data_IF_181407287504
#
_entry.id   IF_181407287504
#
_cell.length_a   1.000
_cell.length_b   1.000
_cell.length_c   1.000
_cell.angle_alpha   90.00
_cell.angle_beta   90.00
_cell.angle_gamma   90.00
#
_symmetry.space_group_name_H-M   'P 1'
#
loop_
_entity.id
_entity.type
_entity.pdbx_description
1 polymer ?
#
# COMPACT_ATOMS: atom_id res chain seq x y z
N UNK A 1 -38.68 -22.60 13.55
CA UNK A 1 -38.29 -22.80 14.51
C UNK A 1 -36.16 -22.94 13.84
N UNK A 2 -36.32 -22.68 12.56
CA UNK A 2 -35.13 -22.40 11.93
C UNK A 2 -33.97 -21.69 11.92
N UNK A 3 -34.59 -20.49 12.07
CA UNK A 3 -34.38 -19.02 12.88
C UNK A 3 -33.23 -19.50 14.16
N UNK A 4 -33.55 -19.88 15.11
CA UNK A 4 -32.80 -20.23 16.16
C UNK A 4 -31.37 -21.02 15.80
N UNK A 5 -31.35 -21.95 14.61
CA UNK A 5 -30.02 -22.47 14.30
C UNK A 5 -29.22 -21.84 13.83
N UNK A 6 -29.33 -20.49 12.96
CA UNK A 6 -28.63 -19.86 12.12
C UNK A 6 -27.82 -18.82 13.22
N UNK A 7 -28.62 -18.43 14.11
CA UNK A 7 -28.93 -17.37 15.19
C UNK A 7 -28.24 -18.13 16.13
N UNK A 8 -27.79 -19.31 16.39
CA UNK A 8 -26.69 -19.75 17.37
C UNK A 8 -25.67 -20.19 16.43
N UNK A 9 -25.48 -20.31 15.57
CA UNK A 9 -23.74 -20.90 14.82
C UNK A 9 -23.33 -19.67 14.59
N UNK A 10 -24.14 -18.47 13.69
CA UNK A 10 -23.70 -17.22 14.04
C UNK A 10 -23.11 -16.45 15.39
N UNK A 11 -24.03 -16.46 16.91
CA UNK A 11 -23.24 -16.93 17.85
C UNK A 11 -21.88 -17.37 18.20
N UNK A 12 -21.90 -18.77 17.98
CA UNK A 12 -20.87 -19.64 17.84
C UNK A 12 -19.74 -19.33 17.10
N UNK A 13 -19.78 -18.53 16.15
CA UNK A 13 -18.64 -17.94 15.23
C UNK A 13 -18.24 -16.76 15.42
N UNK A 14 -19.26 -15.63 16.46
CA UNK A 14 -18.86 -14.74 17.05
C UNK A 14 -18.13 -14.46 18.10
N UNK A 15 -18.52 -15.55 18.93
CA UNK A 15 -17.61 -16.10 19.94
C UNK A 15 -16.50 -16.52 19.93
N UNK A 16 -16.51 -17.19 19.28
CA UNK A 16 -14.91 -17.82 18.61
C UNK A 16 -13.93 -16.89 18.44
N UNK A 17 -14.33 -16.06 17.36
CA UNK A 17 -13.48 -14.82 16.97
C UNK A 17 -12.84 -14.16 17.96
N UNK A 18 -13.96 -13.56 18.85
CA UNK A 18 -14.08 -12.92 19.96
C UNK A 18 -12.89 -13.70 21.34
N UNK A 19 -13.33 -14.74 21.16
CA UNK A 19 -11.52 -15.51 22.15
C UNK A 19 -10.96 -15.59 21.73
N UNK A 20 -10.45 -16.03 20.21
CA UNK A 20 -9.41 -16.12 19.63
C UNK A 20 -8.48 -14.58 19.62
N UNK A 21 -9.54 -13.71 19.47
CA UNK A 21 -8.98 -12.30 19.71
C UNK A 21 -8.52 -11.63 21.11
N UNK A 22 -9.07 -12.23 22.00
CA UNK A 22 -8.78 -12.18 23.20
C UNK A 22 -7.39 -12.68 23.99
N UNK A 23 -7.40 -14.10 22.96
CA UNK A 23 -6.46 -15.04 23.66
C UNK A 23 -4.95 -14.32 22.49
N UNK A 24 -4.89 -13.75 21.32
CA UNK A 24 -3.99 -13.14 21.02
C UNK A 24 -3.28 -12.01 21.76
N UNK A 25 -4.34 -10.86 21.78
CA UNK A 25 -3.78 -9.97 23.01
C UNK A 25 -3.45 -10.14 24.47
N UNK A 26 -3.77 -11.49 24.91
CA UNK A 26 -3.22 -11.35 26.17
C UNK A 26 -1.68 -12.03 25.91
N UNK A 27 -1.64 -12.96 24.57
CA UNK A 27 -0.07 -13.36 24.66
C UNK A 27 0.94 -11.98 24.24
N UNK A 28 -0.23 -11.06 23.37
CA UNK A 28 1.00 -9.81 23.32
C UNK A 28 1.45 -9.17 24.58
N UNK A 29 0.18 -8.75 25.20
CA UNK A 29 0.71 -8.26 26.66
C UNK A 29 1.92 -9.33 27.41
N UNK A 30 1.92 -10.25 27.43
CA UNK A 30 2.94 -11.43 27.99
C UNK A 30 4.33 -11.07 27.41
N UNK A 31 4.24 -11.12 25.74
CA UNK A 31 5.37 -10.98 25.02
C UNK A 31 5.73 -9.12 24.98
N UNK A 32 5.21 -8.24 25.59
CA UNK A 32 5.83 -7.14 25.55
C UNK A 32 6.44 -6.82 27.37
N UNK A 33 6.10 -7.75 28.21
CA UNK A 33 6.71 -8.12 29.22
C UNK A 33 7.79 -8.83 29.12
N UNK A 34 7.97 -10.05 28.32
CA UNK A 34 9.34 -10.90 28.24
C UNK A 34 10.33 -10.08 27.85
N UNK A 35 9.70 -8.87 26.22
CA UNK A 35 10.54 -8.13 25.96
C UNK A 35 11.07 -6.87 27.26
N UNK A 36 10.58 -6.34 27.90
CA UNK A 36 10.78 -5.49 28.77
C UNK A 36 12.06 -5.94 30.10
N UNK A 37 12.07 -7.44 29.83
CA UNK A 37 13.22 -8.18 30.49
C UNK A 37 13.97 -8.23 30.08
N UNK A 38 14.38 -8.23 28.63
CA UNK A 38 15.55 -8.37 27.90
C UNK A 38 16.06 -7.13 27.51
N UNK A 39 15.41 -6.16 28.11
CA UNK A 39 16.44 -4.71 28.38
C UNK A 39 16.53 -4.54 29.58
N UNK A 40 16.64 -5.40 30.22
CA UNK A 40 17.05 -4.95 31.38
C UNK A 40 16.05 -4.83 32.73
N UNK A 41 14.62 -4.31 32.60
CA UNK A 41 13.39 -4.04 33.28
C UNK A 41 13.03 -5.18 34.31
N UNK A 42 13.63 -5.07 35.94
CA UNK A 42 13.08 -6.52 36.27
C UNK A 42 11.65 -5.99 36.71
N UNK A 43 10.81 -6.62 35.84
CA UNK A 43 9.61 -6.48 36.15
C UNK A 43 8.95 -8.32 36.81
N UNK A 44 8.56 -8.53 37.88
CA UNK A 44 8.25 -9.28 38.78
C UNK A 44 6.92 -10.10 37.68
N UNK A 45 7.30 -11.67 37.67
CA UNK A 45 6.56 -12.22 36.73
C UNK A 45 5.23 -12.71 37.07
N UNK A 46 4.89 -12.21 37.86
CA UNK A 46 3.25 -11.76 38.67
C UNK A 46 2.45 -11.24 38.17
N UNK A 47 2.70 -9.99 38.43
CA UNK A 47 2.10 -8.81 37.72
C UNK A 47 2.08 -9.04 36.51
N UNK A 48 2.89 -9.41 35.62
CA UNK A 48 3.18 -9.91 34.01
C UNK A 48 1.86 -10.81 33.83
N UNK A 49 1.69 -11.82 34.68
CA UNK A 49 1.30 -13.31 34.66
C UNK A 49 -0.48 -12.88 34.66
N UNK A 50 -0.54 -12.02 36.00
CA UNK A 50 -1.91 -10.82 36.17
C UNK A 50 -2.65 -10.31 35.37
N UNK A 51 -1.58 -9.51 34.29
CA UNK A 51 -2.46 -8.71 33.26
C UNK A 51 -2.81 -9.33 31.77
N UNK A 52 -2.06 -10.52 31.84
CA UNK A 52 -2.09 -11.17 30.61
C UNK A 52 -3.22 -12.00 30.87
N UNK A 53 -3.56 -12.84 31.87
CA UNK A 53 -5.30 -13.47 32.25
C UNK A 53 -5.90 -12.48 32.67
N UNK A 54 -6.00 -11.06 33.32
CA UNK A 54 -6.89 -10.27 32.86
C UNK A 54 -7.04 -10.04 31.96
N UNK A 55 -6.40 -9.54 31.29
CA UNK A 55 -6.73 -9.14 29.56
C UNK A 55 -7.61 -10.80 28.67
N UNK A 56 -7.19 -11.17 29.15
CA UNK A 56 -7.95 -12.53 28.42
C UNK A 56 -9.56 -12.90 29.29
N UNK A 57 -9.44 -12.83 30.32
CA UNK A 57 -10.75 -13.14 31.03
C UNK A 57 -11.58 -11.90 30.77
N UNK A 58 -11.36 -10.73 31.44
CA UNK A 58 -11.97 -9.47 30.21
C UNK A 58 -12.23 -10.08 29.11
N UNK A 59 -11.68 -10.05 28.34
CA UNK A 59 -12.05 -10.64 26.60
C UNK A 59 -12.80 -11.46 26.44
N UNK A 60 -12.54 -12.56 27.52
CA UNK A 60 -13.32 -13.69 27.17
C UNK A 60 -14.90 -12.99 27.70
N UNK A 61 -14.83 -12.70 29.05
CA UNK A 61 -16.12 -12.45 29.38
C UNK A 61 -17.13 -11.21 28.86
N UNK A 62 -16.09 -10.51 27.20
CA UNK A 62 -17.09 -9.38 26.20
C UNK A 62 -17.33 -10.25 25.58
N UNK A 63 -16.72 -11.30 25.45
CA UNK A 63 -17.27 -12.50 24.36
C UNK A 63 -17.95 -12.94 24.50
N UNK A 64 -18.39 -13.68 26.08
CA UNK A 64 -19.44 -14.45 26.29
C UNK A 64 -20.67 -13.63 26.51
N UNK A 65 -20.67 -12.31 27.18
CA UNK A 65 -21.67 -11.41 27.42
C UNK A 65 -22.25 -10.42 25.97
N UNK A 66 -21.58 -10.54 25.08
CA UNK A 66 -21.77 -9.42 23.99
C UNK A 66 -22.70 -10.27 23.15
N UNK A 67 -24.03 -10.31 23.24
CA UNK A 67 -25.30 -11.06 22.44
C UNK A 67 -25.72 -9.53 21.70
N UNK A 68 -25.48 -9.49 20.50
CA UNK A 68 -25.93 -8.68 19.23
C UNK A 68 -27.51 -9.35 19.38
N UNK A 69 -28.42 -8.64 19.70
CA UNK A 69 -29.69 -8.45 19.60
C UNK A 69 -29.99 -9.04 18.31
N UNK A 70 -31.19 -10.12 18.29
CA UNK A 70 -32.03 -10.51 16.47
C UNK A 70 -32.10 -9.44 15.54
N UNK A 71 -32.46 -8.17 16.61
CA UNK A 71 -33.09 -7.17 15.38
C UNK A 71 -32.03 -6.41 14.79
N UNK A 72 -30.58 -6.06 15.78
CA UNK A 72 -29.40 -5.50 15.13
C UNK A 72 -28.82 -6.29 14.29
N UNK A 73 -28.97 -7.95 14.39
CA UNK A 73 -28.45 -8.59 13.00
C UNK A 73 -29.07 -8.80 11.89
N UNK A 74 -30.19 -8.75 12.06
CA UNK A 74 -31.22 -8.89 10.77
C UNK A 74 -31.24 -7.77 10.04
N UNK A 75 -31.14 -6.11 10.91
CA UNK A 75 -30.84 -4.89 10.30
C UNK A 75 -29.48 -4.75 9.41
N UNK A 76 -28.53 -5.39 10.14
CA UNK A 76 -27.26 -5.63 9.78
C UNK A 76 -27.34 -6.53 8.46
N UNK A 77 -27.42 -7.71 8.48
CA UNK A 77 -28.12 -7.99 7.09
C UNK A 77 -28.64 -7.60 6.20
N UNK A 78 -29.75 -7.03 6.23
CA UNK A 78 -30.34 -6.32 5.12
C UNK A 78 -29.14 -5.01 5.02
N UNK A 79 -28.49 -4.52 5.24
CA UNK A 79 -27.48 -3.61 5.04
C UNK A 79 -26.56 -4.04 4.28
N UNK A 80 -25.82 -5.27 4.54
CA UNK A 80 -25.18 -6.01 3.85
C UNK A 80 -25.68 -6.58 2.75
N UNK A 81 -26.21 -7.03 2.49
CA UNK A 81 -27.09 -7.63 1.16
C UNK A 81 -28.13 -6.96 0.35
N UNK A 82 -28.08 -5.39 0.76
CA UNK A 82 -29.37 -4.44 0.33
C UNK A 82 -30.89 -5.06 -0.13
N UNK A 83 -31.21 -6.31 1.45
CA UNK A 83 -32.31 -6.59 1.31
C UNK A 83 -33.37 -5.82 1.75
N UNK A 84 -33.10 -4.37 1.77
CA UNK A 84 -34.54 -3.33 2.02
C UNK A 84 -35.41 -3.49 3.37
N UNK A 85 -34.75 -3.68 4.35
CA UNK A 85 -35.16 -4.50 5.61
C UNK A 85 -36.08 -5.72 5.67
N UNK A 86 -36.43 -6.87 4.53
CA UNK A 86 -37.11 -7.36 4.47
C UNK A 86 -36.77 -7.95 5.58
N UNK A 87 -35.26 -8.90 5.97
CA UNK A 87 -35.39 -9.76 7.46
C UNK A 87 -35.99 -8.81 8.61
N UNK A 88 -35.68 -8.20 8.89
CA UNK A 88 -36.24 -7.08 10.21
C UNK A 88 -37.57 -6.99 10.31
N UNK A 89 -38.40 -6.68 9.23
CA UNK A 89 -39.66 -6.71 9.05
C UNK A 89 -40.22 -7.99 9.15
N UNK A 90 -39.76 -9.25 8.04
CA UNK A 90 -40.27 -10.75 8.56
C UNK A 90 -39.89 -10.90 10.12
N UNK A 91 -38.37 -10.72 11.11
CA UNK A 91 -38.85 -10.59 12.22
C UNK A 91 -39.65 -9.93 12.82
N UNK A 92 -40.16 -8.72 12.59
CA UNK A 92 -41.18 -8.13 13.42
C UNK A 92 -42.72 -8.80 13.20
N UNK A 93 -43.13 -8.51 12.42
CA UNK A 93 -44.46 -9.73 11.55
C UNK A 93 -44.44 -10.92 12.58
N UNK A 94 -43.18 -11.58 12.50
CA UNK A 94 -42.69 -13.01 12.93
C UNK A 94 -43.35 -13.11 14.77
N UNK A 95 -42.92 -12.06 15.01
CA UNK A 95 -43.15 -11.91 16.56
C UNK A 95 -44.53 -11.62 17.13
N UNK A 96 -45.31 -11.09 16.25
CA UNK A 96 -46.73 -10.35 16.25
C UNK A 96 -47.60 -11.62 15.99
N UNK A 97 -47.62 -12.66 16.02
CA UNK A 97 -48.02 -13.97 15.74
C UNK A 97 -49.56 -14.01 15.27
N UNK A 98 -50.07 -12.87 14.39
CA UNK A 98 -51.45 -12.95 13.71
C UNK A 98 -51.50 -12.41 12.37
N UNK A 99 -51.18 -13.69 11.83
CA UNK A 99 -51.00 -14.46 10.50
C UNK A 99 -51.96 -13.59 9.05
N UNK A 100 -51.78 -12.62 8.65
CA UNK A 100 -52.22 -11.88 7.31
C UNK A 100 -52.27 -13.06 6.16
N UNK A 101 -52.69 -13.21 5.43
CA UNK A 101 -51.96 -14.25 4.21
C UNK A 101 -50.86 -13.53 3.54
N UNK A 102 -50.88 -12.09 3.50
CA UNK A 102 -49.58 -11.36 2.80
C UNK A 102 -48.80 -11.67 3.86
N UNK A 103 -48.48 -12.06 5.04
CA UNK A 103 -47.38 -12.16 5.88
C UNK A 103 -46.81 -13.29 5.84
N UNK A 104 -47.72 -14.42 5.71
CA UNK A 104 -47.18 -15.72 5.30
C UNK A 104 -46.71 -16.07 4.07
N UNK A 105 -47.10 -15.38 2.90
CA UNK A 105 -46.21 -14.93 1.42
C UNK A 105 -44.41 -14.53 2.62
N UNK A 106 -44.82 -13.40 3.00
CA UNK A 106 -43.03 -12.90 3.37
C UNK A 106 -42.59 -13.70 4.00
N UNK A 107 -42.79 -14.58 4.66
CA UNK A 107 -42.22 -15.42 5.79
C UNK A 107 -41.90 -16.38 4.82
N UNK A 108 -42.41 -17.21 3.57
CA UNK A 108 -42.27 -18.41 2.69
C UNK A 108 -40.52 -17.75 1.66
N UNK A 109 -41.17 -16.58 1.43
CA UNK A 109 -39.77 -15.95 0.72
C UNK A 109 -38.34 -15.64 1.59
N UNK A 110 -38.79 -15.09 3.04
CA UNK A 110 -37.62 -15.13 3.78
C UNK A 110 -36.92 -16.37 4.00
N UNK A 111 -37.41 -17.22 3.87
CA UNK A 111 -37.20 -18.77 4.58
C UNK A 111 -36.58 -18.88 2.97
N UNK A 112 -36.83 -18.96 1.78
CA UNK A 112 -35.86 -19.41 0.80
C UNK A 112 -34.97 -18.43 0.67
N UNK A 113 -34.26 -17.45 1.26
CA UNK A 113 -33.73 -16.22 0.96
C UNK A 113 -32.74 -16.79 2.30
N UNK A 114 -33.16 -17.00 3.36
CA UNK A 114 -32.55 -18.07 4.47
C UNK A 114 -31.62 -19.29 3.70
N UNK A 115 -32.42 -20.09 3.50
CA UNK A 115 -31.55 -20.98 2.62
C UNK A 115 -30.88 -21.18 1.95
N UNK A 116 -30.75 -19.91 0.63
CA UNK A 116 -29.48 -18.99 -0.03
C UNK A 116 -28.60 -19.02 0.98
N UNK A 117 -28.58 -18.00 1.83
CA UNK A 117 -27.59 -17.48 2.56
C UNK A 117 -26.86 -18.62 3.36
N UNK A 118 -27.45 -19.34 3.83
CA UNK A 118 -27.27 -20.53 4.72
C UNK A 118 -25.95 -21.27 4.17
N UNK A 119 -26.41 -21.57 2.51
CA UNK A 119 -26.08 -22.69 2.10
C UNK A 119 -24.33 -21.70 1.24
N UNK A 120 -24.86 -20.37 1.66
CA UNK A 120 -23.41 -19.20 1.23
C UNK A 120 -22.65 -19.30 2.01
N UNK A 121 -23.15 -19.13 3.44
CA UNK A 121 -22.08 -18.71 4.89
C UNK A 121 -21.74 -20.42 5.21
N UNK A 122 -22.00 -21.65 4.49
CA UNK A 122 -21.18 -22.42 4.82
C UNK A 122 -20.45 -23.11 3.80
N UNK A 123 -20.52 -22.66 2.75
CA UNK A 123 -19.71 -22.40 0.98
C UNK A 123 -18.33 -21.58 1.42
N UNK A 124 -18.74 -20.60 2.33
CA UNK A 124 -17.16 -19.41 2.55
C UNK A 124 -16.88 -19.97 3.70
N UNK A 125 -16.27 -20.87 4.31
CA UNK A 125 -15.67 -21.12 5.47
C UNK A 125 -14.89 -19.60 6.11
N UNK A 126 -15.84 -18.68 6.18
CA UNK A 126 -15.01 -17.60 7.00
C UNK A 126 -14.28 -18.09 8.52
N UNK A 127 -13.74 -19.08 8.62
CA UNK A 127 -12.46 -19.05 9.00
C UNK A 127 -11.61 -17.74 9.02
N UNK A 128 -11.39 -17.32 10.47
CA UNK A 128 -10.78 -16.06 10.63
C UNK A 128 -9.72 -16.27 10.60
N UNK A 129 -9.05 -16.28 9.15
CA UNK A 129 -7.93 -16.61 8.77
C UNK A 129 -6.68 -15.69 9.15
N UNK A 130 -6.74 -14.44 8.85
CA UNK A 130 -5.60 -13.39 9.68
C UNK A 130 -5.84 -13.39 11.25
N UNK A 131 -6.98 -13.99 12.22
CA UNK A 131 -6.82 -13.97 13.48
C UNK A 131 -6.19 -15.42 13.95
N UNK A 132 -5.91 -16.21 13.15
CA UNK A 132 -5.57 -17.38 13.13
C UNK A 132 -4.01 -17.20 12.86
N UNK A 133 -3.79 -16.63 11.58
CA UNK A 133 -2.14 -16.16 11.47
C UNK A 133 -1.66 -15.45 12.54
N UNK A 134 -2.48 -14.07 12.80
CA UNK A 134 -2.15 -13.18 13.97
C UNK A 134 -1.52 -13.70 14.98
N UNK A 135 -2.18 -14.61 15.80
CA UNK A 135 -2.37 -15.95 16.54
C UNK A 135 -1.23 -16.34 16.68
N UNK A 136 -0.87 -17.26 15.20
CA UNK A 136 0.23 -17.85 15.09
C UNK A 136 1.00 -17.01 15.60
N UNK A 137 1.23 -15.74 14.74
CA UNK A 137 2.76 -14.83 14.77
C UNK A 137 2.72 -14.49 15.99
N UNK A 138 1.95 -14.37 16.73
CA UNK A 138 2.17 -13.82 18.22
C UNK A 138 2.51 -14.68 19.17
N UNK A 139 2.28 -16.24 18.78
CA UNK A 139 2.73 -17.21 19.61
C UNK A 139 3.98 -17.25 18.89
N UNK A 140 4.43 -17.51 18.23
CA UNK A 140 5.50 -17.85 17.62
C UNK A 140 7.13 -16.56 18.50
N UNK A 141 6.43 -15.62 18.30
CA UNK A 141 6.90 -14.54 19.35
C UNK A 141 7.08 -14.37 20.51
N UNK A 142 6.03 -14.94 21.05
CA UNK A 142 6.10 -15.56 22.90
C UNK A 142 6.88 -16.55 22.76
N UNK A 143 6.98 -17.88 22.46
CA UNK A 143 8.28 -18.78 22.36
C UNK A 143 9.16 -18.29 22.31
N UNK A 144 9.66 -17.59 20.86
CA UNK A 144 11.18 -17.01 20.91
C UNK A 144 11.55 -16.42 22.11
N UNK A 145 10.63 -15.32 22.59
CA UNK A 145 11.17 -14.46 23.37
C UNK A 145 11.61 -15.20 25.34
N UNK A 146 10.52 -16.18 24.91
CA UNK A 146 10.96 -17.55 25.94
C UNK A 146 11.98 -17.87 25.96
N UNK A 147 11.86 -18.50 24.72
CA UNK A 147 13.42 -19.41 24.60
C UNK A 147 14.35 -18.51 25.10
N UNK A 148 14.70 -17.23 24.34
CA UNK A 148 16.12 -16.18 24.41
C UNK A 148 15.91 -15.67 26.12
N UNK A 149 14.72 -15.49 26.95
CA UNK A 149 14.89 -15.35 28.34
C UNK A 149 15.12 -16.42 29.05
N UNK A 150 14.79 -17.85 29.02
CA UNK A 150 15.39 -19.05 29.84
C UNK A 150 16.34 -19.36 29.10
N UNK A 151 17.48 -19.24 28.49
CA UNK A 151 18.34 -20.24 27.65
C UNK A 151 18.67 -21.10 28.20
N UNK A 152 17.74 -22.48 27.98
CA UNK A 152 17.88 -23.93 27.66
C UNK A 152 19.16 -24.26 27.69
N UNK A 153 20.51 -23.56 28.08
CA UNK A 153 21.90 -24.18 28.24
C UNK A 153 22.09 -25.04 29.29
N UNK A 154 22.20 -26.18 29.25
CA UNK A 154 22.20 -27.43 30.28
C UNK A 154 22.88 -26.18 31.34
N UNK A 155 22.64 -26.42 32.05
CA UNK A 155 23.57 -25.73 33.25
C UNK A 155 24.82 -26.17 33.49
N UNK A 156 25.47 -25.59 33.24
CA UNK A 156 27.14 -26.13 33.04
C UNK A 156 27.25 -26.83 33.83
N UNK A 157 27.89 -27.59 33.09
CA UNK A 157 28.03 -28.98 34.08
C UNK A 157 29.12 -28.95 35.20
N UNK A 158 28.86 -28.42 36.37
CA UNK A 158 29.27 -28.07 37.87
C UNK A 158 30.31 -28.56 37.58
N UNK A 159 31.35 -27.31 37.82
CA UNK A 159 33.26 -27.59 36.95
C UNK A 159 33.40 -28.41 37.84
N UNK A 160 33.67 -29.77 36.84
CA UNK A 160 34.37 -30.57 37.59
C UNK A 160 35.82 -29.92 38.56
N UNK A 161 35.27 -30.43 39.68
CA UNK A 161 36.51 -29.91 40.30
C UNK A 161 38.16 -30.32 40.08
N UNK A 162 38.46 -29.09 39.02
CA UNK A 162 40.18 -29.58 39.22
C UNK A 162 40.92 -29.95 39.96
N UNK A 163 41.80 -30.92 40.15
CA UNK A 163 42.32 -31.69 41.28
C UNK A 163 43.47 -30.48 41.37
N UNK A 164 43.42 -30.20 42.91
CA UNK A 164 44.58 -29.19 43.31
C UNK A 164 45.68 -28.73 42.55
N UNK A 165 46.18 -27.89 41.86
CA UNK A 165 46.99 -27.81 41.18
C UNK A 165 48.41 -26.97 42.29
N UNK A 166 49.23 -27.99 42.60
CA UNK A 166 50.50 -27.11 43.34
C UNK A 166 50.75 -26.18 43.50
N UNK A 167 50.99 -25.60 44.02
CA UNK A 167 51.28 -23.93 44.40
C UNK A 167 52.03 -23.80 43.33
N UNK A 168 52.03 -22.39 42.69
CA UNK A 168 52.41 -21.52 41.62
C UNK A 168 53.68 -21.25 42.24
N UNK A 169 55.35 -21.98 41.43
CA UNK A 169 56.66 -21.07 41.67
C UNK A 169 56.12 -19.55 41.27
N UNK A 170 56.99 -18.82 41.91
CA UNK A 170 56.80 -17.54 41.41
C UNK A 170 57.37 -17.37 40.33
N UNK A 171 56.53 -16.70 39.39
CA UNK A 171 57.64 -16.56 38.09
C UNK A 171 57.84 -15.15 38.33
N UNK A 172 59.35 -15.06 37.89
CA UNK A 172 60.19 -14.08 37.62
C UNK A 172 59.62 -12.70 36.96
N UNK A 173 59.49 -11.50 37.44
CA UNK A 173 59.22 -10.37 36.37
C UNK A 173 59.86 -10.06 35.23
N UNK A 174 59.44 -10.59 34.29
CA UNK A 174 59.25 -10.53 33.00
C UNK A 174 58.29 -10.27 31.93
N UNK A 175 56.89 -9.75 31.78
CA UNK A 175 56.42 -10.19 30.44
C UNK A 175 54.70 -9.30 30.54
N UNK A 176 55.49 -7.62 31.03
CA UNK A 176 53.90 -7.23 30.63
C UNK A 176 53.16 -7.47 29.53
N UNK A 177 52.78 -7.79 29.33
CA UNK A 177 51.84 -7.52 27.95
C UNK A 177 51.75 -6.90 27.88
N UNK A 178 51.19 -5.76 26.98
CA UNK A 178 50.92 -4.02 26.53
C UNK A 178 49.51 -5.09 25.63
N UNK A 179 48.35 -3.79 26.18
CA UNK A 179 47.17 -3.89 25.27
C UNK A 179 47.22 -3.33 24.18
N UNK A 180 47.37 -4.33 22.92
CA UNK A 180 46.84 -4.10 21.57
C UNK A 180 45.63 -3.51 21.52
N UNK A 181 45.68 -1.80 21.49
CA UNK A 181 44.60 -0.72 20.76
C UNK A 181 44.54 -1.15 19.62
N UNK A 182 43.79 -1.88 18.86
CA UNK A 182 43.28 -2.12 17.35
C UNK A 182 42.57 -0.75 17.68
N UNK A 183 42.99 0.54 16.67
CA UNK A 183 42.16 1.20 16.19
C UNK A 183 40.94 0.94 15.52
N UNK A 184 39.99 1.02 15.87
CA UNK A 184 38.32 0.53 14.95
C UNK A 184 38.80 1.96 14.44
N UNK A 185 38.87 1.49 13.22
CA UNK A 185 38.65 2.36 11.60
C UNK A 185 37.26 2.71 11.84
N UNK A 186 36.70 3.69 12.46
CA UNK A 186 35.21 4.45 12.02
C UNK A 186 35.16 4.74 11.10
N UNK A 187 34.63 4.43 10.09
CA UNK A 187 34.53 4.82 8.42
C UNK A 187 34.46 6.22 8.53
N UNK A 188 35.51 6.41 7.87
CA UNK A 188 35.85 8.04 7.79
C UNK A 188 34.66 8.63 7.09
N UNK A 189 33.73 9.45 7.27
CA UNK A 189 32.62 10.15 7.51
C UNK A 189 33.08 10.88 5.81
N UNK A 190 32.53 10.73 4.42
CA UNK A 190 32.88 11.77 3.60
C UNK A 190 31.79 12.63 4.12
N UNK A 191 32.72 14.03 3.67
CA UNK A 191 32.23 15.13 4.36
C UNK A 191 31.70 15.65 2.74
N UNK A 192 30.20 15.79 2.33
CA UNK A 192 29.22 16.19 1.73
C UNK A 192 29.12 17.08 1.33
N UNK A 193 29.96 18.46 0.06
CA UNK A 193 29.10 19.02 0.08
C UNK A 193 27.38 20.02 0.96
N UNK A 194 27.57 21.35 1.26
CA UNK A 194 26.18 21.58 1.85
C UNK A 194 25.55 21.71 0.96
N UNK A 195 25.32 21.80 -0.35
CA UNK A 195 23.99 21.10 -1.07
C UNK A 195 23.73 19.66 -1.45
N UNK A 196 24.74 18.98 -1.53
CA UNK A 196 24.85 17.46 -1.52
C UNK A 196 24.22 16.77 -0.19
N UNK A 197 24.43 17.61 1.24
CA UNK A 197 23.85 16.97 2.28
C UNK A 197 22.41 17.45 2.53
N UNK A 198 21.93 18.70 1.85
CA UNK A 198 20.56 19.36 2.03
C UNK A 198 19.77 18.30 0.74
N UNK A 199 20.53 18.04 -0.29
CA UNK A 199 19.47 16.91 -1.22
C UNK A 199 19.64 15.14 -0.17
N UNK A 200 20.68 15.15 0.33
CA UNK A 200 20.60 13.86 0.92
C UNK A 200 19.62 13.87 1.92
N UNK A 201 19.75 14.72 3.01
CA UNK A 201 18.73 14.76 4.18
C UNK A 201 16.85 14.69 3.07
N UNK A 202 16.72 15.51 2.21
CA UNK A 202 15.30 15.28 1.67
C UNK A 202 15.11 14.19 1.25
N UNK A 203 16.24 13.68 0.66
CA UNK A 203 15.49 11.93 0.28
C UNK A 203 15.38 11.23 1.00
N UNK A 204 16.33 11.51 2.31
CA UNK A 204 16.17 10.44 3.51
C UNK A 204 15.20 10.99 4.16
N UNK A 205 14.06 12.28 3.97
CA UNK A 205 13.11 12.42 5.03
C UNK A 205 11.73 11.24 4.25
N UNK A 206 11.96 11.36 2.89
CA UNK A 206 10.92 10.98 1.90
C UNK A 206 11.01 9.61 2.08
N UNK A 207 12.39 8.77 2.09
CA UNK A 207 12.16 7.48 2.43
C UNK A 207 11.88 6.83 3.36
N UNK A 208 12.01 7.72 4.48
CA UNK A 208 12.01 7.32 6.28
C UNK A 208 10.48 7.13 6.46
N UNK A 209 9.20 7.49 5.64
CA UNK A 209 8.04 7.39 5.78
C UNK A 209 7.61 5.81 5.48
N UNK A 210 8.45 5.14 4.78
CA UNK A 210 8.05 3.72 4.38
C UNK A 210 8.52 2.66 4.84
N UNK A 211 8.46 2.04 5.47
CA UNK A 211 9.40 1.03 6.54
C UNK A 211 10.65 0.18 5.37
N UNK A 212 9.90 -0.37 3.79
CA UNK A 212 10.54 -0.98 3.35
C UNK A 212 12.08 -0.09 2.69
N UNK A 213 11.91 1.45 2.59
CA UNK A 213 12.84 2.04 2.38
C UNK A 213 14.12 2.39 3.77
N UNK A 214 13.48 2.57 4.84
CA UNK A 214 13.78 3.01 6.17
C UNK A 214 15.41 2.67 6.01
N UNK A 215 15.61 1.81 6.08
CA UNK A 215 17.63 1.01 5.90
C UNK A 215 18.54 1.85 4.94
N UNK A 216 17.84 2.04 3.58
CA UNK A 216 18.45 3.36 2.70
C UNK A 216 18.32 4.72 3.10
N UNK A 217 17.09 5.22 4.02
CA UNK A 217 17.08 6.81 4.55
C UNK A 217 18.14 6.84 5.98
N UNK A 218 18.83 5.51 6.89
CA UNK A 218 19.43 5.85 7.49
C UNK A 218 20.83 5.55 7.31
N UNK A 219 20.58 5.01 5.81
CA UNK A 219 22.40 5.43 5.70
C UNK A 219 22.25 6.67 4.92
N UNK A 220 21.61 7.16 3.93
CA UNK A 220 21.61 8.68 3.91
C UNK A 220 21.70 9.48 4.61
N UNK A 221 21.15 9.35 6.07
CA UNK A 221 21.18 10.28 7.17
C UNK A 221 22.83 10.04 7.82
N UNK A 222 23.35 8.70 7.96
CA UNK A 222 24.96 9.00 8.38
C UNK A 222 25.62 9.45 7.22
N UNK A 223 25.60 10.18 6.03
CA UNK A 223 26.03 10.34 5.07
C UNK A 223 27.03 9.17 4.34
N UNK A 224 26.16 7.61 4.14
CA UNK A 224 26.20 6.82 3.23
C UNK A 224 25.98 6.57 2.12
N UNK A 225 26.52 7.26 1.16
CA UNK A 225 25.19 7.14 -0.33
C UNK A 225 25.65 5.92 -0.99
N UNK A 226 26.54 5.40 -0.87
CA UNK A 226 27.08 3.82 -1.27
C UNK A 226 26.51 3.20 -0.45
N UNK A 227 25.68 2.96 0.34
CA UNK A 227 24.96 2.30 1.26
C UNK A 227 23.97 2.75 0.95
N UNK A 228 23.41 3.07 0.79
CA UNK A 228 22.02 3.66 0.35
C UNK A 228 21.13 3.42 -0.87
N UNK A 229 22.73 3.45 -1.70
CA UNK A 229 22.32 3.32 -3.03
C UNK A 229 22.72 1.72 -3.31
N UNK A 230 23.21 0.92 -2.37
CA UNK A 230 22.93 -0.57 -2.39
C UNK A 230 21.51 -1.26 -1.97
N UNK A 231 21.31 -0.16 -0.70
CA UNK A 231 19.71 -0.71 -0.16
C UNK A 231 18.34 -0.50 -1.31
N UNK A 232 18.49 0.88 -2.29
CA UNK A 232 17.85 1.24 -3.11
C UNK A 232 17.69 0.18 -4.13
N UNK A 233 18.92 -0.80 -4.52
CA UNK A 233 19.03 -1.56 -5.80
C UNK A 233 17.96 -3.03 -5.22
N UNK A 234 19.08 -3.12 -3.58
CA UNK A 234 18.09 -4.74 -3.49
C UNK A 234 16.73 -4.28 -3.57
N UNK A 235 15.99 -2.92 -2.80
CA UNK A 235 14.83 -3.00 -3.34
C UNK A 235 14.35 -2.83 -4.62
N UNK A 236 14.93 -2.23 -5.53
CA UNK A 236 14.58 -2.60 -6.59
C UNK A 236 14.51 -3.82 -7.46
N UNK A 237 15.24 -4.76 -7.02
CA UNK A 237 15.21 -6.54 -7.19
C UNK A 237 14.05 -6.91 -6.89
N UNK A 238 13.39 -6.26 -5.61
CA UNK A 238 11.92 -6.70 -4.92
C UNK A 238 10.86 -6.00 -5.14
N UNK A 239 10.82 -4.82 -5.89
CA UNK A 239 10.05 -4.05 -6.62
C UNK A 239 8.22 -4.45 -6.74
N UNK A 240 8.37 -6.03 -7.25
CA UNK A 240 6.95 -6.66 -7.44
C UNK A 240 6.44 -6.99 -6.06
N UNK A 241 7.20 -7.03 -5.19
CA UNK A 241 6.40 -7.07 -3.78
C UNK A 241 6.13 -5.88 -3.19
N UNK A 242 6.60 -5.24 -3.67
CA UNK A 242 6.27 -3.77 -2.48
C UNK A 242 4.80 -3.92 -2.86
N UNK A 243 3.89 -3.50 -2.37
CA UNK A 243 2.48 -3.31 -2.47
C UNK A 243 2.34 -1.99 -3.17
N UNK A 244 0.97 -1.70 -3.84
CA UNK A 244 0.55 -0.48 -4.25
C UNK A 244 0.28 0.64 -3.19
N UNK A 245 0.47 0.53 -2.39
CA UNK A 245 0.42 1.64 -1.14
C UNK A 245 1.93 1.89 -0.54
N UNK A 246 2.61 0.88 -0.63
CA UNK A 246 4.18 1.36 -0.17
C UNK A 246 4.78 2.16 -1.46
N UNK A 247 4.50 1.79 -2.81
CA UNK A 247 5.29 2.25 -3.91
C UNK A 247 4.59 3.91 -3.97
N UNK A 248 2.87 3.87 -4.03
CA UNK A 248 2.64 5.25 -3.62
C UNK A 248 2.58 6.27 -2.39
N UNK A 249 2.63 5.44 -1.05
CA UNK A 249 3.63 6.66 -0.29
C UNK A 249 5.23 6.86 0.00
N UNK A 250 5.82 6.08 -1.24
CA UNK A 250 7.26 6.71 -1.77
C UNK A 250 7.14 7.72 -2.21
N UNK A 251 6.58 7.17 -3.94
CA UNK A 251 6.38 8.53 -4.59
C UNK A 251 5.82 9.70 -4.45
N UNK A 252 4.64 9.56 -3.29
CA UNK A 252 4.36 10.94 -2.42
C UNK A 252 5.73 11.42 -1.78
N UNK A 253 6.41 10.83 -1.06
CA UNK A 253 7.84 11.34 -0.22
C UNK A 253 8.88 11.57 -1.48
N UNK A 254 8.85 11.02 -2.69
CA UNK A 254 9.65 11.98 -3.25
C UNK A 254 9.38 13.41 -3.82
N UNK A 255 8.04 13.15 -4.02
CA UNK A 255 7.32 14.39 -5.07
C UNK A 255 7.70 15.51 -4.13
N UNK A 256 7.33 15.38 -2.40
CA UNK A 256 7.65 16.27 -1.44
C UNK A 256 9.20 16.59 -1.41
N UNK A 257 10.10 15.74 -1.56
CA UNK A 257 11.65 16.10 -1.34
C UNK A 257 11.48 16.72 -2.76
N UNK A 258 11.55 16.41 -3.85
CA UNK A 258 11.46 17.57 -5.30
C UNK A 258 11.32 18.93 -5.25
N UNK A 259 9.84 19.09 -4.23
CA UNK A 259 8.99 20.51 -4.24
C UNK A 259 10.63 21.48 -3.10
N UNK A 260 10.61 20.67 -2.43
CA UNK A 260 11.94 20.95 -1.54
C UNK A 260 13.09 21.63 -2.23
N UNK A 261 13.64 20.65 -2.71
CA UNK A 261 14.73 20.73 -3.67
C UNK A 261 14.87 21.61 -4.73
N UNK A 262 13.65 22.00 -5.83
CA UNK A 262 13.52 22.66 -6.44
C UNK A 262 13.43 24.19 -6.83
N UNK A 263 13.90 25.04 -5.60
CA UNK A 263 14.81 26.18 -5.59
C UNK A 263 15.96 26.12 -5.46
N UNK A 264 16.53 25.69 -4.77
CA UNK A 264 18.10 25.14 -5.10
C UNK A 264 18.80 24.22 -6.08
N UNK A 265 18.18 23.12 -6.62
CA UNK A 265 18.29 22.37 -7.25
C UNK A 265 17.41 21.98 -8.54
N UNK A 266 16.83 22.21 -9.16
CA UNK A 266 16.18 22.53 -10.24
C UNK A 266 15.86 21.16 -11.00
N UNK A 267 17.25 20.84 -11.46
CA UNK A 267 17.34 19.46 -12.17
C UNK A 267 17.07 18.15 -11.65
N UNK A 268 17.77 17.93 -10.08
CA UNK A 268 17.58 17.27 -9.45
C UNK A 268 15.85 16.84 -8.81
N UNK A 269 15.60 17.95 -8.65
CA UNK A 269 13.90 18.22 -8.60
C UNK A 269 12.84 17.42 -9.90
N UNK A 270 13.31 17.55 -11.19
CA UNK A 270 12.76 17.55 -12.03
C UNK A 270 13.18 15.81 -12.48
N UNK A 271 14.22 15.47 -11.87
CA UNK A 271 14.34 13.91 -12.08
C UNK A 271 13.66 12.92 -10.74
N UNK A 272 13.66 13.60 -9.37
CA UNK A 272 12.68 13.17 -8.62
C UNK A 272 11.48 13.35 -9.32
N UNK A 273 10.55 13.80 -9.58
CA UNK A 273 9.01 13.98 -9.88
C UNK A 273 9.16 13.19 -11.14
N UNK A 274 10.03 12.46 -12.14
CA UNK A 274 10.00 11.43 -13.42
C UNK A 274 10.07 10.47 -12.46
N UNK A 275 10.59 10.38 -11.56
CA UNK A 275 11.10 8.54 -10.66
C UNK A 275 9.98 8.36 -10.00
N UNK A 276 9.01 9.21 -9.06
CA UNK A 276 7.85 9.33 -8.58
C UNK A 276 6.87 8.97 -9.20
N UNK A 277 6.59 9.62 -10.83
CA UNK A 277 5.42 9.35 -11.62
C UNK A 277 6.17 7.40 -12.23
N UNK A 278 6.86 7.21 -12.48
CA UNK A 278 7.33 5.60 -12.68
C UNK A 278 6.92 5.03 -11.74
N UNK A 279 7.55 5.24 -10.28
CA UNK A 279 7.28 4.00 -9.81
C UNK A 279 6.01 4.20 -8.92
N UNK A 280 4.42 5.44 -9.30
CA UNK A 280 2.85 4.57 -9.22
C UNK A 280 2.79 3.78 -10.67
N UNK A 281 3.22 3.83 -11.42
CA UNK A 281 2.91 3.41 -12.60
C UNK A 281 3.35 1.81 -13.01
N UNK A 282 3.60 1.40 -11.36
CA UNK A 282 4.34 -0.17 -11.41
C UNK A 282 5.16 -0.83 -11.72
N UNK A 283 4.84 -2.23 -11.71
CA UNK A 283 5.45 -3.41 -12.66
C UNK A 283 7.42 -2.43 -12.80
N UNK A 284 7.85 -2.63 -14.02
CA UNK A 284 8.81 -2.72 -14.72
C UNK A 284 9.37 -1.55 -14.78
N UNK A 285 8.36 0.08 -14.44
CA UNK A 285 8.61 0.61 -14.26
C UNK A 285 9.27 1.37 -12.91
N UNK A 286 8.54 0.90 -12.11
CA UNK A 286 8.88 1.24 -10.96
C UNK A 286 10.29 0.71 -10.23
N UNK A 287 10.74 -0.91 -10.74
CA UNK A 287 11.91 -1.48 -10.66
C UNK A 287 13.16 -0.26 -11.29
N UNK A 288 13.15 0.18 -12.37
CA UNK A 288 13.52 1.38 -13.02
C UNK A 288 13.48 2.62 -12.68
N UNK A 289 12.88 2.75 -11.86
CA UNK A 289 13.17 3.87 -11.22
C UNK A 289 13.59 3.88 -9.35
N UNK A 290 13.29 2.91 -9.34
CA UNK A 290 14.05 2.76 -7.78
C UNK A 290 16.11 2.62 -7.92
N UNK A 291 16.18 2.09 -9.48
CA UNK A 291 17.14 1.60 -9.90
C UNK A 291 18.07 3.72 -10.40
N UNK A 292 17.05 4.10 -11.04
CA UNK A 292 17.83 5.54 -11.23
C UNK A 292 17.52 6.22 -9.93
N UNK A 293 17.08 6.20 -9.19
CA UNK A 293 16.75 6.80 -8.23
C UNK A 293 18.28 6.64 -7.23
N UNK A 294 18.81 4.97 -6.80
CA UNK A 294 19.96 4.49 -6.24
C UNK A 294 21.32 5.08 -7.35
N UNK A 295 21.20 5.58 -8.48
CA UNK A 295 22.41 6.24 -9.56
C UNK A 295 22.07 7.65 -8.91
N UNK A 296 21.18 8.26 -8.65
CA UNK A 296 21.06 9.71 -8.56
C UNK A 296 21.72 9.47 -6.94
N UNK A 297 21.63 8.85 -5.70
CA UNK A 297 21.90 9.02 -4.99
C UNK A 297 23.93 8.13 -4.70
N UNK A 298 24.13 7.99 -5.52
CA UNK A 298 25.41 7.51 -5.68
C UNK A 298 26.22 8.27 -6.37
N UNK A 299 25.85 9.17 -7.29
CA UNK A 299 26.53 10.31 -8.32
C UNK A 299 26.53 11.85 -7.30
N UNK A 300 25.35 12.01 -6.38
CA UNK A 300 25.57 13.00 -5.00
C UNK A 300 26.70 12.83 -4.41
N UNK A 301 26.97 11.30 -3.81
CA UNK A 301 28.49 11.32 -3.22
C UNK A 301 29.37 11.34 -3.79
N UNK A 302 29.60 10.77 -5.05
CA UNK A 302 30.87 11.28 -6.06
C UNK A 302 30.82 12.69 -6.36
N UNK A 303 29.96 13.24 -6.54
CA UNK A 303 29.89 14.64 -6.17
C UNK A 303 30.69 15.69 -5.39
N UNK A 304 30.02 15.31 -4.11
CA UNK A 304 30.73 15.58 -2.73
C UNK A 304 32.33 15.23 -2.38
N UNK A 305 32.60 13.91 -3.49
CA UNK A 305 33.93 13.93 -2.94
C UNK A 305 35.20 14.53 -3.88
N UNK A 306 34.68 14.79 -5.39
CA UNK A 306 35.19 15.96 -5.86
C UNK A 306 35.71 16.84 -5.76
N UNK A 307 34.38 17.63 -4.56
CA UNK A 307 34.71 19.30 -4.20
C UNK A 307 35.38 18.99 -2.92
N UNK A 308 35.42 17.97 -1.95
CA UNK A 308 36.26 17.56 -0.95
C UNK A 308 37.82 18.24 -1.53
N UNK A 309 37.91 17.37 -2.67
CA UNK A 309 39.59 17.37 -2.91
C UNK A 309 40.32 18.20 -3.92
N UNK A 310 39.36 19.08 -4.22
CA UNK A 310 39.73 20.44 -5.05
C UNK A 310 40.46 21.33 -3.86
N UNK A 311 41.82 21.12 -4.61
CA UNK A 311 42.45 22.09 -3.59
C UNK A 311 42.44 23.42 -3.27
N UNK A 312 41.96 23.65 -1.97
CA UNK A 312 42.02 25.05 -1.52
C UNK A 312 42.94 26.28 -2.43
N UNK A 313 42.85 27.16 -2.76
CA UNK A 313 44.05 28.11 -3.75
C UNK A 313 44.26 28.64 -1.98
N UNK A 314 45.45 28.30 -1.65
CA UNK A 314 46.28 28.62 -0.53
C UNK A 314 46.37 30.26 -0.80
N UNK A 315 45.76 30.78 -0.25
CA UNK A 315 45.87 32.64 -0.21
C UNK A 315 47.56 32.72 0.48
N UNK A 316 48.29 32.84 -0.57
CA UNK A 316 49.52 33.27 -0.62
C UNK A 316 49.99 34.66 -1.33
N UNK A 317 49.72 35.88 -1.01
CA UNK A 317 50.97 36.34 -2.06
C UNK A 317 50.06 38.01 -2.75
N UNK A 318 49.62 38.96 -2.29
CA UNK A 318 49.32 40.48 -2.88
C UNK A 318 50.39 40.72 -3.55
N UNK A 319 49.55 41.11 -5.12
CA UNK A 319 50.30 41.10 -6.15
C UNK A 319 49.68 42.11 -6.77
N UNK A 320 49.88 43.68 -7.60
CA UNK A 320 49.38 44.06 -8.35
C UNK A 320 49.01 43.55 -10.09
N UNK A 321 48.18 43.64 -10.45
CA UNK A 321 48.50 43.52 -11.90
C UNK A 321 47.06 43.13 -12.82
N UNK A 322 46.93 44.47 -13.45
CA UNK A 322 45.72 44.74 -14.23
C UNK A 322 45.81 44.16 -15.45
N UNK A 323 44.79 43.66 -16.11
CA UNK A 323 45.25 42.61 -17.51
C UNK A 323 43.66 42.17 -17.76
N UNK A 324 43.08 42.66 -18.51
CA UNK A 324 41.64 42.64 -19.60
C UNK A 324 41.42 41.31 -19.49
N UNK A 325 40.29 40.85 -19.93
CA UNK A 325 39.70 39.33 -20.50
C UNK A 325 39.33 39.45 -21.82
N UNK A 326 39.88 38.79 -22.77
CA UNK A 326 39.40 38.50 -24.00
C UNK A 326 38.87 37.06 -23.92
N UNK A 327 37.47 36.95 -24.44
CA UNK A 327 37.02 35.30 -24.40
C UNK A 327 37.97 34.72 -25.92
N UNK A 328 37.83 33.17 -25.43
CA UNK A 328 38.06 32.42 -26.62
C UNK A 328 36.72 31.11 -26.97
N UNK A 329 36.11 31.40 -27.55
CA UNK A 329 35.44 30.57 -28.18
C UNK A 329 36.42 29.63 -28.91
N UNK A 330 35.85 28.54 -29.54
CA UNK A 330 36.50 27.71 -30.87
C UNK A 330 37.21 26.61 -30.86
N UNK A 331 36.70 25.31 -30.98
CA UNK A 331 36.44 23.96 -31.96
C UNK A 331 37.67 22.97 -31.59
N UNK A 332 37.41 21.86 -31.44
CA UNK A 332 37.57 20.44 -32.16
C UNK A 332 37.09 19.52 -31.81
N UNK A 333 36.06 18.63 -32.39
CA UNK A 333 35.97 17.95 -33.50
C UNK A 333 36.99 16.70 -34.02
N UNK A 334 36.29 15.35 -34.20
CA UNK A 334 36.92 14.51 -34.31
C UNK A 334 36.70 13.30 -33.68
N UNK A 335 35.63 12.61 -33.91
CA UNK A 335 34.90 11.56 -35.37
C UNK A 335 35.92 10.81 -35.84
N UNK A 336 35.89 9.51 -35.16
CA UNK A 336 36.55 8.39 -35.37
C UNK A 336 36.16 7.35 -34.63
N UNK A 337 35.24 6.20 -34.62
CA UNK A 337 34.65 5.18 -35.38
C UNK A 337 35.04 3.85 -34.88
N UNK A 338 33.74 3.39 -34.89
CA UNK A 338 33.86 1.50 -33.89
C UNK A 338 32.46 1.18 -34.40
N UNK A 339 32.70 0.12 -35.62
CA UNK A 339 31.87 -0.56 -36.03
C UNK A 339 31.43 -1.63 -34.96
N UNK A 340 30.40 -2.01 -35.12
CA UNK A 340 29.90 -3.37 -33.98
C UNK A 340 28.16 -3.15 -34.10
N UNK A 341 27.85 -4.11 -34.72
CA UNK A 341 26.86 -4.44 -35.08
C UNK A 341 25.53 -5.59 -33.81
N UNK A 342 24.11 -4.58 -33.87
CA UNK A 342 23.26 -5.35 -33.18
C UNK A 342 21.95 -4.68 -33.58
N UNK A 343 21.13 -5.96 -33.72
CA UNK A 343 19.64 -5.44 -33.63
C UNK A 343 18.88 -4.20 -32.91
N UNK A 344 17.76 -3.85 -33.27
CA UNK A 344 16.72 -3.93 -33.96
C UNK A 344 15.38 -4.34 -33.01
N UNK A 345 14.30 -2.88 -32.39
CA UNK A 345 13.25 -2.57 -32.68
C UNK A 345 13.16 -1.62 -32.01
N UNK A 346 12.77 -0.32 -32.81
CA UNK A 346 12.10 0.63 -32.25
C UNK A 346 10.80 1.06 -32.67
N UNK A 347 9.74 1.71 -31.26
CA UNK A 347 9.11 2.07 -31.55
C UNK A 347 8.78 3.56 -30.70
N UNK A 348 9.21 4.35 -31.30
CA UNK A 348 8.63 5.57 -31.03
C UNK A 348 7.88 6.19 -32.38
N UNK A 349 6.40 6.44 -31.79
CA UNK A 349 6.20 7.71 -32.30
C UNK A 349 5.34 8.27 -31.46
N UNK A 350 5.57 9.82 -30.91
CA UNK A 350 5.85 10.54 -32.30
C UNK A 350 4.51 11.16 -33.03
N UNK A 351 3.64 12.19 -32.22
CA UNK A 351 2.79 12.54 -32.93
C UNK A 351 2.73 13.07 -34.14
N UNK A 352 1.41 12.84 -35.04
CA UNK A 352 1.02 13.55 -36.11
C UNK A 352 0.22 14.40 -36.27
N UNK A 353 -0.02 16.12 -36.09
CA UNK A 353 -0.90 16.79 -36.31
C UNK A 353 -0.85 16.36 -37.98
N UNK A 354 -2.44 16.14 -38.05
CA UNK A 354 -2.40 16.77 -39.44
C UNK A 354 -4.42 16.80 -39.72
N UNK A 355 -4.76 18.37 -39.90
CA UNK A 355 -4.42 18.82 -41.34
C UNK A 355 -5.63 18.35 -42.07
N UNK A 356 -6.61 19.66 -42.11
CA UNK A 356 -7.93 19.68 -43.00
C UNK A 356 -7.32 19.58 -44.11
N UNK A 357 -8.26 19.03 -45.14
CA UNK A 357 -8.66 19.13 -46.54
C UNK A 357 -8.89 17.87 -47.71
N UNK A 358 -10.12 17.63 -48.18
CA UNK A 358 -10.54 17.31 -49.40
C UNK A 358 -10.76 15.74 -49.29
N UNK A 359 -11.57 15.52 -49.50
CA UNK A 359 -12.86 15.56 -50.67
C UNK A 359 -12.90 14.24 -51.52
N UNK A 360 -13.95 13.51 -50.98
CA UNK A 360 -14.27 12.42 -52.01
C UNK A 360 -15.74 12.28 -51.88
N UNK A 361 -16.98 12.67 -52.73
CA UNK A 361 -18.14 12.43 -52.96
C UNK A 361 -18.62 11.33 -53.40
N UNK A 362 -18.56 10.66 -52.47
CA UNK A 362 -19.55 9.14 -52.64
C UNK A 362 -21.01 9.09 -53.29
N UNK A 363 -20.83 9.23 -54.72
CA UNK A 363 -22.65 9.25 -55.51
C UNK A 363 -23.50 8.31 -54.86
N UNK A 364 -24.23 8.53 -53.86
CA UNK A 364 -25.08 7.41 -53.63
C UNK A 364 -26.56 8.10 -54.14
N UNK A 365 -27.06 7.41 -54.65
CA UNK A 365 -28.41 8.22 -55.00
C UNK A 365 -29.60 8.03 -53.82
N UNK A 366 -29.89 9.36 -53.07
CA UNK A 366 -31.22 9.42 -52.04
C UNK A 366 -32.49 8.90 -52.11
N UNK A 367 -32.87 7.68 -51.87
CA UNK A 367 -34.56 7.66 -51.76
C UNK A 367 -35.36 8.36 -50.69
N UNK A 368 -35.77 9.31 -51.08
CA UNK A 368 -36.50 9.96 -50.04
C UNK A 368 -37.46 8.77 -49.30
N UNK A 369 -37.10 9.34 -48.01
CA UNK A 369 -38.07 7.92 -47.08
C UNK A 369 -38.92 9.34 -46.64
N UNK A 370 -40.27 8.72 -46.45
CA UNK A 370 -41.50 9.30 -46.16
C UNK A 370 -41.46 9.70 -44.82
N UNK A 371 -42.26 11.23 -44.78
CA UNK A 371 -42.12 12.00 -43.70
C UNK A 371 -42.61 11.32 -42.48
N UNK A 372 -42.67 11.98 -41.33
CA UNK A 372 -43.16 11.32 -40.12
C UNK A 372 -44.07 11.70 -40.11
N UNK A 373 -45.50 11.15 -39.57
CA UNK A 373 -46.68 11.63 -39.27
C UNK A 373 -46.60 12.39 -38.27
N UNK A 374 -46.91 13.11 -37.72
CA UNK A 374 -47.06 14.42 -36.80
C UNK A 374 -48.91 14.41 -36.23
N UNK A 375 -48.74 12.78 -35.70
CA UNK A 375 -50.16 12.12 -35.35
C UNK A 375 -49.51 12.15 -33.23
N UNK A 376 -50.22 12.96 -32.56
CA UNK A 376 -49.91 12.62 -31.18
C UNK A 376 -50.32 11.32 -30.93
N UNK A 377 -49.75 10.54 -29.90
CA UNK A 377 -49.69 9.24 -29.77
C UNK A 377 -50.54 9.55 -28.17
N UNK A 378 -51.19 8.34 -27.85
CA UNK A 378 -51.91 8.49 -26.46
C UNK A 378 -51.09 8.62 -25.54
N UNK A 379 -51.12 9.08 -24.61
CA UNK A 379 -50.16 9.15 -23.10
C UNK A 379 -50.91 8.03 -22.35
N UNK A 380 -50.02 7.07 -21.98
CA UNK A 380 -50.55 6.08 -20.87
C UNK A 380 -49.76 6.83 -19.04
N UNK A 381 -50.75 6.56 -18.34
CA UNK A 381 -51.02 7.28 -17.10
C UNK A 381 -50.40 5.83 -16.24
N UNK A 382 -49.04 6.00 -15.68
CA UNK A 382 -48.86 5.15 -14.64
C UNK A 382 -48.77 5.14 -13.52
N UNK A 383 -49.45 4.54 -12.67
CA UNK A 383 -49.48 5.08 -11.15
C UNK A 383 -49.06 3.83 -10.68
N UNK A 384 -47.96 4.24 -9.93
CA UNK A 384 -46.88 2.83 -8.71
C UNK A 384 -47.34 3.49 -7.22
N UNK A 385 -47.23 2.37 -6.56
CA UNK A 385 -48.83 2.55 -5.16
C UNK A 385 -48.32 3.63 -4.46
N UNK A 386 -48.01 4.18 -3.81
CA UNK A 386 -47.19 5.43 -3.24
C UNK A 386 -46.23 6.38 -4.06
N UNK A 387 -46.33 6.93 -5.24
CA UNK A 387 -46.04 8.21 -5.46
C UNK A 387 -46.64 8.86 -6.57
N UNK A 388 -46.06 10.33 -7.15
CA UNK A 388 -46.87 10.96 -7.48
C UNK A 388 -47.33 10.47 -9.02
N UNK A 389 -48.10 10.66 -10.00
CA UNK A 389 -48.67 10.45 -11.09
C UNK A 389 -47.42 11.07 -12.52
N UNK A 390 -46.71 9.85 -12.64
CA UNK A 390 -45.71 10.72 -13.72
C UNK A 390 -46.71 9.95 -15.48
N UNK A 391 -47.01 11.52 -16.20
CA UNK A 391 -47.46 10.98 -17.50
C UNK A 391 -45.90 10.82 -18.19
N UNK A 392 -45.70 9.32 -18.54
CA UNK A 392 -45.29 9.10 -19.70
C UNK A 392 -45.59 9.35 -21.12
N UNK A 393 -45.01 10.31 -22.14
CA UNK A 393 -45.07 10.42 -23.48
C UNK A 393 -44.54 9.13 -23.62
N UNK A 394 -45.51 8.50 -25.03
CA UNK A 394 -44.68 7.09 -25.71
C UNK A 394 -44.09 7.84 -26.96
N UNK A 395 -42.55 7.90 -26.84
CA UNK A 395 -41.82 7.59 -27.60
C UNK A 395 -41.63 8.87 -28.54
N UNK A 396 -40.35 9.43 -28.44
CA UNK A 396 -39.59 10.49 -28.84
C UNK A 396 -37.98 10.79 -28.76
N UNK A 397 -36.95 10.72 -29.28
CA UNK A 397 -35.66 10.52 -28.38
C UNK A 397 -35.52 12.61 -29.19
N UNK A 398 -35.81 13.08 -27.52
CA UNK A 398 -36.26 14.87 -28.13
C UNK A 398 -34.80 15.40 -28.12
N UNK A 399 -34.90 15.65 -28.69
CA UNK A 399 -33.35 16.68 -28.75
C UNK A 399 -33.02 17.70 -27.50
N UNK A 400 -32.28 18.26 -26.75
CA UNK A 400 -31.99 18.58 -25.84
C UNK A 400 -32.11 19.90 -26.06
N UNK A 401 -32.96 20.88 -25.53
CA UNK A 401 -33.27 22.39 -25.41
C UNK A 401 -32.38 22.72 -25.20
N UNK A 402 -31.39 23.64 -25.51
CA UNK A 402 -30.53 24.78 -24.94
C UNK A 402 -31.34 25.71 -24.25
N UNK A 403 -30.74 26.06 -23.19
CA UNK A 403 -31.11 26.79 -22.07
C UNK A 403 -29.69 27.49 -21.11
N UNK A 404 -29.39 28.59 -21.83
CA UNK A 404 -28.56 29.59 -20.76
C UNK A 404 -27.28 29.52 -20.32
N UNK A 405 -26.28 30.17 -21.45
CA UNK A 405 -25.00 30.57 -21.27
C UNK A 405 -24.15 31.19 -19.77
N UNK A 406 -23.37 30.54 -19.45
CA UNK A 406 -22.06 30.83 -18.78
C UNK A 406 -20.74 30.17 -18.09
N UNK A 407 -19.99 31.01 -18.54
CA UNK A 407 -18.05 30.28 -18.61
C UNK A 407 -17.93 29.11 -19.16
N UNK A 408 -16.95 28.86 -20.05
CA UNK A 408 -16.47 27.48 -20.30
C UNK A 408 -14.71 27.83 -20.36
N UNK A 409 -14.23 27.11 -19.02
CA UNK A 409 -12.79 26.77 -19.41
C UNK A 409 -12.48 25.89 -18.50
N UNK A 410 -13.15 24.70 -18.40
CA UNK A 410 -13.09 22.95 -17.80
C UNK A 410 -12.83 22.23 -18.94
N UNK A 411 -12.05 21.52 -19.25
CA UNK A 411 -12.43 20.44 -19.78
C UNK A 411 -13.15 19.18 -19.36
N UNK A 412 -14.15 18.94 -20.61
CA UNK A 412 -14.97 17.85 -19.91
C UNK A 412 -14.76 16.46 -19.43
N UNK A 413 -14.62 15.93 -18.26
CA UNK A 413 -14.49 14.78 -17.98
C UNK A 413 -15.44 13.93 -18.37
N UNK A 414 -14.85 12.92 -18.94
CA UNK A 414 -16.12 12.16 -20.03
C UNK A 414 -16.81 11.69 -18.78
N UNK A 415 -18.05 11.86 -19.27
CA UNK A 415 -19.59 11.26 -18.49
C UNK A 415 -19.34 9.77 -19.25
N UNK A 416 -19.12 9.16 -18.31
CA UNK A 416 -19.53 7.63 -18.49
C UNK A 416 -20.59 7.13 -19.43
N UNK A 417 -19.86 6.73 -20.33
CA UNK A 417 -20.83 5.57 -21.23
C UNK A 417 -21.99 5.09 -19.97
N UNK A 418 -23.16 4.50 -20.48
CA UNK A 418 -23.80 3.93 -20.04
C UNK A 418 -24.12 2.79 -20.58
N UNK A 419 -23.45 2.48 -21.79
CA UNK A 419 -23.38 1.33 -22.27
C UNK A 419 -22.03 0.48 -21.99
N UNK A 420 -20.74 1.17 -21.13
CA UNK A 420 -19.62 0.65 -20.84
C UNK A 420 -20.05 -0.42 -19.93
N UNK A 421 -20.08 -1.48 -20.47
CA UNK A 421 -19.82 -2.69 -19.41
C UNK A 421 -18.65 -2.58 -18.98
N UNK A 422 -18.16 -2.27 -16.98
CA UNK A 422 -17.45 -2.82 -16.51
C UNK A 422 -16.29 -3.58 -16.84
N UNK A 423 -15.23 -3.25 -16.64
CA UNK A 423 -14.17 -4.19 -17.22
C UNK A 423 -14.34 -6.11 -16.70
N UNK A 424 -14.75 -5.81 -15.17
CA UNK A 424 -14.92 -6.98 -14.85
C UNK A 424 -15.82 -7.74 -14.52
N UNK A 425 -16.89 -7.48 -15.33
CA UNK A 425 -18.20 -7.80 -15.83
C UNK A 425 -18.27 -8.63 -17.72
N UNK A 426 -16.75 -8.13 -18.56
CA UNK A 426 -16.73 -8.60 -19.46
C UNK A 426 -17.04 -10.27 -19.90
N UNK A 427 -15.65 -10.82 -18.97
CA UNK A 427 -15.31 -12.33 -18.82
C UNK A 427 -16.87 -13.34 -18.34
N UNK A 428 -17.73 -12.71 -17.49
CA UNK A 428 -18.78 -13.12 -17.62
C UNK A 428 -19.85 -13.43 -18.04
N UNK A 429 -20.25 -12.24 -18.91
CA UNK A 429 -21.21 -12.29 -20.18
C UNK A 429 -20.62 -13.19 -21.72
N UNK A 430 -19.28 -12.68 -21.60
CA UNK A 430 -18.76 -13.62 -22.66
C UNK A 430 -18.43 -15.09 -22.62
N UNK A 431 -18.76 -15.47 -21.32
CA UNK A 431 -18.97 -17.19 -21.00
C UNK A 431 -20.61 -17.61 -20.66
N UNK A 432 -21.61 -17.04 -20.90
CA UNK A 432 -22.59 -16.96 -20.56
C UNK A 432 -23.16 -16.90 -22.16
N UNK A 433 -22.50 -16.01 -23.19
CA UNK A 433 -22.99 -16.11 -24.46
C UNK A 433 -22.12 -16.93 -25.15
N UNK A 434 -21.39 -17.64 -24.63
CA UNK A 434 -19.81 -19.02 -25.62
C UNK A 434 -20.93 -20.03 -25.31
N UNK A 435 -21.70 -20.23 -26.54
CA UNK A 435 -22.28 -22.06 -26.55
C UNK A 435 -20.87 -23.06 -26.30
N UNK A 436 -21.28 -24.14 -25.21
CA UNK A 436 -20.56 -24.76 -25.28
C UNK A 436 -19.83 -25.79 -26.31
N UNK A 437 -19.07 -26.24 -26.92
CA UNK A 437 -19.05 -27.16 -27.78
C UNK A 437 -19.29 -28.52 -27.75
#
# INVERSE_FOLDING_TARGET
MQLGFVARALRRRRRIRLFVRALWMALAVWSVGLFALLLGLQLPPAPLAGAALLTFVVGGAYAWFSHPSLARLAQGLDRHYNLAQQLATALEVARQGQGQPLEQRLLDETETLLARMRRFVASHSLMPWRELEMLAAVFLLAAGLTVAVHPLLPEAASPVALPDLPPPVAPSAAAAEQPTEQPVNEPEREELSPDAQAAAEAIADALRDNGATRSAADALDRGDTAGAASELRELADQAEQLGDQARQDTAEGLRDAAEELGASQPGLADELRRQADALEQGGQEAEQALEDLARTVEQLGEDGQQAAEAPQPSAAGAGQGAGNPQPSEQSAQGDQGGAGAGAGNGNQLGGEQRGAQGGTQAQGETLPLPEPSTAGGPTTNATGPRGPSVELEAGGTGETQNAGGGNVDQPLAGEADPLAIPPEYRDVVEDYFSPQP
#
